data_IF_634575627124
#
_entry.id   IF_634575627124
#
_cell.length_a   1.000
_cell.length_b   1.000
_cell.length_c   1.000
_cell.angle_alpha   90.00
_cell.angle_beta   90.00
_cell.angle_gamma   90.00
#
_symmetry.space_group_name_H-M   'P 1'
#
loop_
_entity.id
_entity.type
_entity.pdbx_description
1 polymer ?
#
# COMPACT_ATOMS: atom_id res chain seq x y z
N UNK A 1 -0.76 22.37 78.37
CA UNK A 1 -0.64 22.87 76.47
C UNK A 1 -0.33 21.71 76.09
N UNK A 2 -1.19 20.94 75.34
CA UNK A 2 -0.31 19.88 74.52
C UNK A 2 -0.30 20.08 72.82
N UNK A 3 1.12 19.78 72.89
CA UNK A 3 1.31 20.13 71.62
C UNK A 3 1.12 18.53 70.66
N UNK A 4 0.02 18.82 69.65
CA UNK A 4 0.08 17.94 68.58
C UNK A 4 0.72 18.23 67.76
N UNK A 5 1.93 17.17 66.74
CA UNK A 5 2.54 17.31 65.82
C UNK A 5 0.96 16.43 64.75
N UNK A 6 1.72 17.24 63.34
CA UNK A 6 0.73 16.48 62.14
C UNK A 6 1.93 15.74 61.70
N UNK A 7 1.59 14.18 61.69
CA UNK A 7 2.54 13.76 60.70
C UNK A 7 2.22 13.81 59.00
N UNK A 8 3.15 14.04 58.47
CA UNK A 8 3.37 14.30 56.94
C UNK A 8 3.63 12.99 56.19
N UNK A 9 2.51 12.74 55.81
CA UNK A 9 2.05 11.37 55.21
C UNK A 9 2.47 11.30 53.73
N UNK A 10 3.89 11.25 53.12
CA UNK A 10 4.61 11.00 51.83
C UNK A 10 4.19 9.94 51.39
N UNK A 11 3.02 10.48 50.15
CA UNK A 11 2.67 9.62 49.17
C UNK A 11 3.46 8.96 48.26
N UNK A 12 3.86 8.43 48.03
CA UNK A 12 5.13 8.20 46.98
C UNK A 12 4.52 7.38 45.49
N UNK A 13 4.22 8.14 44.67
CA UNK A 13 3.46 7.91 43.50
C UNK A 13 4.20 7.07 42.64
N UNK A 14 4.07 5.72 42.77
CA UNK A 14 4.75 4.95 41.80
C UNK A 14 4.18 5.12 40.45
N UNK A 15 4.76 5.92 39.60
CA UNK A 15 4.90 5.85 38.33
C UNK A 15 5.56 4.15 37.86
N UNK A 16 4.31 3.81 37.27
CA UNK A 16 4.44 2.38 36.59
C UNK A 16 4.70 2.96 35.26
N UNK A 17 6.14 2.25 34.32
CA UNK A 17 6.84 2.49 33.23
C UNK A 17 5.58 2.26 32.59
N UNK A 18 5.09 3.10 31.35
CA UNK A 18 3.77 2.98 30.72
C UNK A 18 5.06 2.14 29.00
N UNK A 19 4.37 0.74 29.49
CA UNK A 19 4.70 0.10 28.34
C UNK A 19 4.18 0.99 26.74
N UNK A 20 4.85 1.16 26.36
CA UNK A 20 4.76 1.63 24.44
C UNK A 20 3.87 0.47 24.19
N UNK A 21 2.26 1.25 23.84
CA UNK A 21 1.83 0.07 23.13
C UNK A 21 2.39 -0.67 22.19
N UNK A 22 2.63 -1.22 22.12
CA UNK A 22 2.74 -2.41 20.77
C UNK A 22 2.14 -2.52 19.32
N UNK A 23 2.70 -2.12 18.59
CA UNK A 23 2.28 -1.75 17.19
C UNK A 23 2.56 -2.98 16.05
N UNK A 24 1.12 -3.48 15.47
CA UNK A 24 1.60 -4.51 14.26
C UNK A 24 2.05 -4.01 13.27
N UNK A 25 2.90 -5.25 12.94
CA UNK A 25 3.61 -5.96 11.69
C UNK A 25 2.89 -6.44 10.82
N UNK A 26 2.89 -5.32 9.54
CA UNK A 26 2.43 -6.20 8.12
C UNK A 26 3.62 -6.57 7.29
N UNK A 27 3.45 -7.89 6.65
CA UNK A 27 4.70 -8.37 5.74
C UNK A 27 3.85 -7.95 4.25
N UNK A 28 4.56 -7.90 3.56
CA UNK A 28 4.28 -7.62 1.71
C UNK A 28 5.62 -7.66 1.13
N UNK A 29 5.54 -8.94 0.01
CA UNK A 29 6.48 -9.61 -1.12
C UNK A 29 6.04 -10.19 -2.03
N UNK A 30 6.65 -10.22 -3.01
CA UNK A 30 7.00 -10.60 -4.41
C UNK A 30 7.21 -12.50 -4.13
N UNK A 31 7.82 -12.90 -3.16
CA UNK A 31 8.13 -13.73 -2.63
C UNK A 31 7.19 -15.17 -2.63
N UNK A 32 6.02 -15.03 -3.10
CA UNK A 32 5.13 -16.23 -2.72
C UNK A 32 4.75 -16.83 -1.32
N UNK A 33 4.37 -17.99 -1.74
CA UNK A 33 4.65 -18.61 -0.17
C UNK A 33 5.11 -20.10 -0.27
N UNK A 34 5.78 -20.52 -1.52
CA UNK A 34 5.64 -22.13 -1.78
C UNK A 34 7.42 -22.59 -1.29
N UNK A 35 8.18 -21.42 -0.34
CA UNK A 35 9.41 -21.73 -0.31
C UNK A 35 9.26 -21.32 1.38
N UNK A 36 10.40 -21.02 2.05
CA UNK A 36 10.71 -20.61 3.30
C UNK A 36 11.13 -19.41 3.48
N UNK A 37 10.76 -18.58 2.82
CA UNK A 37 11.60 -17.02 2.92
C UNK A 37 10.44 -16.21 3.55
N UNK A 38 9.55 -16.32 3.41
CA UNK A 38 8.23 -15.07 4.13
C UNK A 38 8.42 -16.23 5.67
N UNK A 39 7.99 -17.10 5.84
CA UNK A 39 8.56 -17.45 6.97
C UNK A 39 9.96 -17.54 7.71
N UNK A 40 10.92 -16.96 7.11
CA UNK A 40 12.15 -16.65 7.84
C UNK A 40 11.68 -15.23 8.11
N UNK A 41 11.06 -14.35 7.26
CA UNK A 41 10.96 -12.98 7.67
C UNK A 41 10.24 -13.02 9.24
N UNK A 42 8.86 -13.75 9.49
CA UNK A 42 8.16 -14.30 10.67
C UNK A 42 9.01 -14.99 11.84
N UNK A 43 9.85 -15.63 11.26
CA UNK A 43 10.65 -16.22 12.41
C UNK A 43 11.85 -14.84 13.29
N UNK A 44 12.57 -14.79 11.98
CA UNK A 44 13.09 -13.00 12.61
C UNK A 44 12.51 -12.30 13.27
N UNK A 45 10.98 -11.44 13.14
CA UNK A 45 9.71 -10.63 13.54
C UNK A 45 9.58 -11.34 15.21
N UNK A 46 9.55 -12.28 15.23
CA UNK A 46 9.41 -13.43 16.37
C UNK A 46 10.73 -13.44 17.65
N UNK A 47 11.90 -13.28 16.75
CA UNK A 47 13.00 -13.50 17.18
C UNK A 47 13.74 -12.10 18.07
N UNK A 48 12.58 -10.90 17.34
CA UNK A 48 12.67 -9.72 18.17
C UNK A 48 12.29 -9.26 19.27
N UNK A 49 10.74 -9.72 19.07
CA UNK A 49 9.71 -10.08 20.17
C UNK A 49 8.51 -11.00 19.85
N UNK A 50 8.82 -12.28 20.64
CA UNK A 50 7.85 -13.21 20.49
C UNK A 50 6.44 -13.06 20.66
N UNK A 51 6.04 -12.17 21.37
CA UNK A 51 4.53 -11.29 21.55
C UNK A 51 4.28 -10.40 20.45
N UNK A 52 5.22 -10.21 19.29
CA UNK A 52 4.28 -9.33 18.19
C UNK A 52 3.26 -9.39 17.61
N UNK A 53 3.03 -8.47 17.41
CA UNK A 53 1.42 -9.21 15.99
C UNK A 53 1.97 -8.90 14.90
N UNK A 54 1.98 -10.29 14.07
CA UNK A 54 2.87 -9.97 13.22
C UNK A 54 1.01 -10.75 11.61
N UNK A 55 1.46 -9.92 10.67
CA UNK A 55 0.41 -10.09 10.20
C UNK A 55 0.46 -9.73 8.30
N UNK A 56 0.67 -10.50 7.57
CA UNK A 56 0.50 -10.51 6.04
C UNK A 56 -0.59 -9.64 5.17
N UNK A 57 -0.06 -8.74 4.61
CA UNK A 57 -0.63 -8.13 3.37
C UNK A 57 -0.60 -9.19 2.57
N UNK A 58 -0.04 -9.47 1.66
CA UNK A 58 0.18 -10.52 0.86
C UNK A 58 1.54 -11.02 0.68
N UNK A 59 2.07 -11.85 -0.18
CA UNK A 59 3.06 -12.33 -0.79
C UNK A 59 3.03 -12.74 -2.22
N UNK A 60 1.95 -12.52 -3.03
CA UNK A 60 1.77 -12.93 -4.40
C UNK A 60 1.74 -11.95 -5.31
N UNK A 61 2.44 -10.68 -4.73
CA UNK A 61 3.07 -9.34 -6.03
C UNK A 61 3.64 -10.01 -7.22
N UNK A 62 3.50 -9.70 -8.36
CA UNK A 62 3.86 -10.27 -9.27
C UNK A 62 5.47 -10.04 -9.51
N UNK A 63 6.18 -10.89 -9.21
CA UNK A 63 7.44 -11.05 -9.50
C UNK A 63 8.14 -9.36 -10.00
N UNK A 64 8.55 -8.57 -9.53
CA UNK A 64 9.67 -7.64 -9.45
C UNK A 64 8.24 -6.39 -9.68
N UNK A 65 7.44 -6.63 -9.99
CA UNK A 65 6.14 -5.17 -9.77
C UNK A 65 6.17 -4.70 -8.55
N UNK A 66 6.59 -3.49 -8.89
CA UNK A 66 6.96 -2.62 -7.54
C UNK A 66 5.51 -1.38 -7.70
N UNK A 67 5.36 -1.67 -8.70
CA UNK A 67 4.07 -0.43 -9.18
C UNK A 67 2.53 -1.47 -8.14
N UNK A 68 2.33 -2.29 -8.80
CA UNK A 68 1.14 -3.61 -7.87
C UNK A 68 1.57 -3.63 -6.27
N UNK A 69 2.77 -3.55 -5.82
CA UNK A 69 3.19 -3.55 -4.86
C UNK A 69 2.65 -2.58 -4.20
N UNK A 70 3.32 -1.13 -4.54
CA UNK A 70 2.90 -0.14 -4.03
C UNK A 70 1.33 0.51 -3.84
N UNK A 71 0.24 -0.26 -5.03
CA UNK A 71 -1.27 -0.64 -5.00
C UNK A 71 -1.72 -0.95 -3.61
N UNK A 72 -0.96 -1.98 -3.33
CA UNK A 72 -1.65 -2.98 -2.43
C UNK A 72 -1.37 -2.48 -1.32
N UNK A 73 -0.47 -1.49 -1.01
CA UNK A 73 -0.12 -1.11 0.33
C UNK A 73 -1.32 0.19 0.17
N UNK A 74 -1.38 0.93 -1.03
CA UNK A 74 -2.42 1.94 -0.64
C UNK A 74 -3.47 1.71 -0.62
N UNK A 75 -3.73 0.13 -0.86
CA UNK A 75 -5.43 -0.15 -1.04
C UNK A 75 -5.49 -0.41 0.38
N UNK A 76 -4.62 -0.91 1.33
CA UNK A 76 -4.87 -1.39 2.24
C UNK A 76 -4.99 -0.52 3.73
N UNK A 77 -3.81 0.15 3.47
CA UNK A 77 -2.98 0.74 4.66
C UNK A 77 -3.78 1.25 5.50
N UNK A 78 -4.80 1.92 5.27
CA UNK A 78 -6.02 2.84 5.90
C UNK A 78 -6.65 1.79 6.77
N UNK A 79 -6.47 1.01 6.45
CA UNK A 79 -7.16 0.25 7.04
C UNK A 79 -6.91 -0.50 8.92
N UNK A 80 -5.87 -0.03 8.63
CA UNK A 80 -4.55 -0.50 9.83
C UNK A 80 -4.67 0.52 10.66
N UNK A 81 -4.66 0.51 12.18
CA UNK A 81 -4.97 1.70 12.87
C UNK A 81 -2.62 2.47 12.80
N UNK A 82 -2.97 3.49 13.50
CA UNK A 82 -1.33 4.28 13.24
C UNK A 82 -0.98 3.32 14.37
N UNK A 83 0.46 4.00 14.01
CA UNK A 83 1.31 3.05 14.23
C UNK A 83 2.13 1.80 13.79
N UNK A 84 1.47 1.08 13.11
CA UNK A 84 1.42 0.03 12.14
C UNK A 84 2.75 0.13 11.93
N UNK A 85 3.66 -0.76 11.55
CA UNK A 85 4.94 -0.94 10.50
C UNK A 85 4.71 -1.58 9.44
N UNK A 86 4.36 -1.09 8.61
CA UNK A 86 4.51 -1.69 6.72
C UNK A 86 5.75 -2.01 6.64
N UNK A 87 5.86 -3.46 6.23
CA UNK A 87 7.35 -4.20 5.69
C UNK A 87 7.24 -4.10 4.47
N UNK A 88 7.27 -3.94 3.21
CA UNK A 88 7.20 -4.09 1.77
C UNK A 88 8.37 -4.57 1.20
N UNK A 89 8.75 -5.78 0.28
CA UNK A 89 9.80 -6.06 -0.42
C UNK A 89 9.32 -6.34 -1.75
N UNK A 90 8.94 -5.54 -2.47
CA UNK A 90 9.70 -5.91 -3.85
C UNK A 90 10.49 -5.16 -4.35
N UNK A 91 11.76 -6.12 -4.54
CA UNK A 91 13.02 -5.13 -4.75
C UNK A 91 14.23 -5.81 -5.20
N UNK A 92 13.74 -5.56 -6.74
CA UNK A 92 14.72 -5.90 -8.19
C UNK A 92 16.00 -5.56 -7.45
N UNK A 93 16.45 -4.24 -6.91
CA UNK A 93 17.80 -3.99 -6.91
C UNK A 93 18.02 -4.43 -5.63
N UNK A 94 17.86 -5.22 -5.07
CA UNK A 94 18.66 -5.90 -3.59
C UNK A 94 20.14 -5.91 -3.66
N UNK A 95 21.07 -5.39 -3.22
CA UNK A 95 22.30 -5.33 -2.50
C UNK A 95 22.67 -4.52 -3.93
N UNK A 96 22.16 -3.20 -4.79
CA UNK A 96 22.99 -2.19 -5.15
C UNK A 96 22.45 -0.89 -4.58
N UNK A 97 23.15 0.00 -4.91
CA UNK A 97 22.57 1.22 -4.37
C UNK A 97 21.93 2.20 -4.10
N UNK A 98 20.62 1.50 -4.38
CA UNK A 98 19.48 2.19 -3.69
C UNK A 98 19.29 1.97 -2.48
N UNK A 99 18.72 3.04 -1.77
CA UNK A 99 18.72 3.05 -0.42
C UNK A 99 17.22 2.13 -0.03
N UNK A 100 17.91 1.49 1.63
CA UNK A 100 16.60 1.25 2.37
C UNK A 100 16.20 1.99 3.31
N UNK A 101 15.06 2.25 3.75
CA UNK A 101 14.14 3.61 3.96
C UNK A 101 13.66 3.17 5.10
N UNK A 102 12.76 3.86 6.30
CA UNK A 102 11.53 3.93 7.04
C UNK A 102 10.82 5.53 6.58
N UNK A 103 9.95 4.99 5.98
CA UNK A 103 9.23 6.72 5.64
C UNK A 103 7.89 6.66 6.70
N UNK A 104 7.77 7.48 7.31
CA UNK A 104 6.48 7.80 7.94
C UNK A 104 5.68 8.93 7.48
N UNK A 105 4.45 8.34 7.53
CA UNK A 105 3.40 9.11 6.85
C UNK A 105 2.73 9.97 7.82
N UNK A 106 1.96 11.46 7.28
CA UNK A 106 1.68 12.20 8.68
C UNK A 106 0.59 11.58 9.34
N UNK A 107 0.09 10.50 8.86
CA UNK A 107 -1.31 9.69 9.12
C UNK A 107 -0.56 8.97 10.36
N UNK A 108 1.02 8.74 10.89
CA UNK A 108 1.51 8.12 12.11
C UNK A 108 1.53 6.16 11.66
N UNK A 109 1.15 6.04 10.30
CA UNK A 109 1.95 4.60 10.06
C UNK A 109 3.76 4.48 9.54
N UNK A 110 3.93 3.69 9.46
CA UNK A 110 5.65 3.36 8.96
C UNK A 110 5.35 2.63 7.67
N UNK A 111 6.38 2.33 6.86
CA UNK A 111 6.67 1.70 5.55
C UNK A 111 8.36 1.81 5.45
N UNK A 112 8.64 0.19 5.69
CA UNK A 112 9.99 -0.13 5.83
C UNK A 112 10.25 -1.05 4.16
N UNK A 113 11.29 -0.61 3.56
CA UNK A 113 11.59 -1.41 2.05
C UNK A 113 12.33 -0.49 1.39
N UNK A 114 13.14 -0.78 0.49
CA UNK A 114 13.58 -0.08 -0.81
C UNK A 114 12.78 1.12 -1.29
N UNK A 115 13.90 1.93 -1.20
CA UNK A 115 13.21 3.66 -1.82
C UNK A 115 13.33 3.38 -3.67
N UNK A 116 12.64 2.46 -3.86
CA UNK A 116 12.15 2.41 -5.40
C UNK A 116 11.14 2.47 -6.05
N UNK A 117 9.97 3.83 -5.40
CA UNK A 117 8.99 4.02 -6.02
C UNK A 117 7.97 3.14 -5.27
N UNK A 118 7.76 1.94 -4.88
CA UNK A 118 6.52 1.38 -3.99
C UNK A 118 5.48 2.21 -3.05
N UNK A 119 6.63 3.64 -2.54
CA UNK A 119 5.79 4.25 -2.24
C UNK A 119 5.37 5.15 -2.66
N UNK A 120 5.36 5.61 -3.84
CA UNK A 120 4.95 6.80 -4.45
C UNK A 120 3.23 7.13 -4.05
N UNK A 121 2.28 6.21 -4.20
CA UNK A 121 0.95 6.30 -3.73
C UNK A 121 0.77 6.50 -2.06
N UNK A 122 0.97 5.75 -1.27
CA UNK A 122 1.11 6.02 0.23
C UNK A 122 1.64 7.65 -0.09
N UNK A 123 2.53 8.31 -0.21
CA UNK A 123 3.32 9.57 -0.23
C UNK A 123 2.56 10.23 -0.66
N UNK A 124 1.95 10.44 -1.75
CA UNK A 124 1.11 11.33 -2.26
C UNK A 124 -0.50 11.24 -1.76
N UNK A 125 -1.13 10.07 -1.25
CA UNK A 125 -2.35 10.30 -0.17
C UNK A 125 -2.06 10.88 1.70
N UNK A 126 -1.18 9.84 1.97
CA UNK A 126 -1.09 10.18 3.36
C UNK A 126 0.05 11.17 3.85
N UNK A 127 0.88 12.29 2.61
CA UNK A 127 1.40 12.94 2.69
C UNK A 127 2.74 12.24 3.41
N UNK A 128 4.29 12.46 3.37
CA UNK A 128 5.55 12.22 4.26
C UNK A 128 5.52 13.28 5.28
N UNK A 129 6.15 12.75 6.68
CA UNK A 129 6.15 13.39 7.94
C UNK A 129 7.63 13.60 8.03
N UNK A 130 7.83 11.90 8.12
CA UNK A 130 9.50 11.95 7.86
C UNK A 130 10.38 10.80 6.75
N UNK A 131 11.34 10.67 6.68
CA UNK A 131 12.35 9.76 6.14
C UNK A 131 13.47 9.40 6.49
N UNK A 132 13.58 8.42 6.65
CA UNK A 132 15.10 8.26 7.17
C UNK A 132 15.98 6.19 6.24
N UNK A 133 17.24 6.58 5.93
CA UNK A 133 17.56 5.66 5.44
C UNK A 133 18.27 4.92 6.86
N UNK A 134 17.67 3.46 6.97
CA UNK A 134 18.02 2.26 7.60
C UNK A 134 20.24 2.48 7.93
N UNK A 135 20.49 2.46 8.87
CA UNK A 135 22.02 2.13 9.12
C UNK A 135 21.54 1.00 9.32
N UNK A 136 22.66 0.06 8.18
CA UNK A 136 22.90 -1.23 8.20
C UNK A 136 23.88 -1.87 9.33
N UNK A 137 24.64 -0.79 9.66
CA UNK A 137 25.69 -0.55 10.02
C UNK A 137 25.48 -1.45 11.85
N UNK A 138 24.10 -0.45 12.23
CA UNK A 138 23.43 -1.03 13.51
C UNK A 138 22.16 -1.84 13.65
N UNK A 139 21.34 -1.93 12.28
CA UNK A 139 20.16 -1.85 12.29
C UNK A 139 20.21 -3.44 11.35
N UNK A 140 21.36 -3.97 11.03
CA UNK A 140 21.26 -5.18 10.44
C UNK A 140 21.46 -6.59 10.98
N UNK A 141 20.59 -7.50 11.28
CA UNK A 141 20.60 -9.32 11.97
C UNK A 141 21.97 -9.38 11.93
N UNK A 142 22.33 -9.86 13.02
CA UNK A 142 23.72 -10.24 13.10
C UNK A 142 24.00 -11.76 12.76
N UNK A 143 25.01 -11.44 11.87
CA UNK A 143 25.25 -12.49 11.61
C UNK A 143 25.16 -12.73 10.09
N UNK A 144 24.55 -11.72 9.43
CA UNK A 144 23.85 -11.50 7.93
C UNK A 144 25.15 -10.47 7.42
N UNK A 145 26.15 -10.12 7.58
CA UNK A 145 26.90 -9.78 6.70
C UNK A 145 28.04 -10.13 5.25
N UNK A 146 27.81 -11.45 5.36
CA UNK A 146 28.41 -12.12 4.33
C UNK A 146 27.32 -12.54 3.38
N UNK A 147 26.48 -12.14 3.05
CA UNK A 147 25.29 -11.76 2.19
C UNK A 147 24.04 -11.01 2.04
N UNK A 148 23.91 -10.32 0.92
CA UNK A 148 22.93 -9.28 0.65
C UNK A 148 22.02 -9.89 0.04
N UNK A 149 21.32 -11.11 -0.40
CA UNK A 149 20.52 -11.13 -1.11
C UNK A 149 19.32 -11.04 -0.71
N UNK A 150 19.53 -10.76 0.54
CA UNK A 150 18.12 -11.21 1.56
C UNK A 150 17.82 -9.85 2.51
N UNK A 151 17.72 -9.30 1.75
CA UNK A 151 17.62 -7.82 2.85
C UNK A 151 15.96 -8.02 3.37
N UNK A 152 15.07 -8.46 2.55
CA UNK A 152 13.22 -8.91 3.16
C UNK A 152 14.05 -9.35 4.61
N UNK A 153 14.33 -10.23 4.72
CA UNK A 153 14.81 -10.93 6.15
C UNK A 153 15.53 -10.23 7.02
N UNK A 154 16.87 -9.88 6.62
CA UNK A 154 18.15 -9.71 7.68
C UNK A 154 17.97 -7.76 7.81
N UNK A 155 17.48 -7.35 6.90
CA UNK A 155 17.36 -5.83 6.90
C UNK A 155 15.74 -5.17 7.96
N UNK A 156 14.99 -5.81 6.74
CA UNK A 156 13.58 -4.52 5.84
C UNK A 156 12.87 -5.44 7.71
N UNK A 157 12.56 -7.02 7.70
CA UNK A 157 12.04 -7.40 8.27
C UNK A 157 12.12 -7.57 10.24
N UNK A 158 13.91 -7.08 10.34
CA UNK A 158 14.08 -6.81 11.58
C UNK A 158 14.00 -5.53 11.94
N UNK A 159 14.50 -4.81 11.45
CA UNK A 159 13.90 -3.14 11.03
C UNK A 159 12.80 -3.01 12.13
N UNK A 160 11.57 -3.62 10.58
CA UNK A 160 10.23 -3.18 11.01
C UNK A 160 10.09 -4.33 12.40
N UNK A 161 10.35 -5.17 12.68
CA UNK A 161 10.03 -5.75 13.99
C UNK A 161 10.01 -4.96 15.47
N UNK A 162 11.66 -4.48 15.19
CA UNK A 162 12.51 -3.48 16.07
C UNK A 162 11.34 -2.17 16.09
N UNK A 163 10.93 -1.89 15.49
CA UNK A 163 10.35 -0.85 15.55
C UNK A 163 9.14 -0.95 15.55
N UNK A 164 8.30 -1.60 15.26
CA UNK A 164 6.54 -2.36 16.01
C UNK A 164 7.10 -2.81 17.00
N UNK A 165 7.96 -3.32 17.88
CA UNK A 165 7.80 -4.01 19.21
C UNK A 165 8.02 -2.52 20.11
N UNK A 166 8.53 -1.58 19.94
CA UNK A 166 9.03 -0.44 20.54
C UNK A 166 10.75 -0.85 21.12
N UNK A 167 11.68 -1.97 20.48
CA UNK A 167 12.69 -1.82 20.71
C UNK A 167 13.85 -0.80 20.37
N UNK A 168 13.58 -0.11 19.16
CA UNK A 168 14.19 1.34 18.66
C UNK A 168 12.70 2.21 18.23
N UNK A 169 13.51 3.31 18.88
CA UNK A 169 12.52 4.22 18.40
C UNK A 169 13.10 4.92 16.91
N UNK A 170 12.19 5.41 16.15
CA UNK A 170 12.22 6.30 15.05
C UNK A 170 13.48 6.42 14.55
N UNK A 171 13.97 7.45 15.34
CA UNK A 171 15.66 8.16 15.46
C UNK A 171 16.77 6.67 15.39
N UNK A 172 16.65 5.99 15.66
CA UNK A 172 17.18 5.06 16.07
C UNK A 172 17.41 4.33 14.77
N UNK A 173 16.57 4.03 13.80
CA UNK A 173 16.82 3.64 12.25
C UNK A 173 18.32 3.93 11.71
N UNK A 174 18.36 5.49 11.21
CA UNK A 174 19.87 5.65 11.11
C UNK A 174 19.32 7.39 10.90
N UNK A 175 19.86 7.58 9.58
CA UNK A 175 19.81 9.59 9.39
C UNK A 175 18.83 10.22 8.40
N UNK A 176 18.41 10.78 9.23
CA UNK A 176 17.16 11.19 8.28
C UNK A 176 17.52 12.10 7.43
N UNK A 177 16.58 11.67 6.17
CA UNK A 177 16.37 12.11 4.57
C UNK A 177 15.69 13.17 4.21
N UNK A 178 16.03 14.33 3.23
CA UNK A 178 15.09 14.73 2.55
C UNK A 178 13.44 14.47 2.03
N UNK A 179 12.35 14.84 2.55
CA UNK A 179 11.47 14.00 2.26
C UNK A 179 10.87 14.47 1.02
N UNK A 180 11.34 15.02 0.34
CA UNK A 180 11.41 15.19 -1.13
C UNK A 180 12.05 14.25 -1.87
N UNK A 181 13.01 13.88 -1.39
CA UNK A 181 13.70 12.76 -2.04
C UNK A 181 13.52 11.11 -2.28
N UNK A 182 12.30 11.17 -1.09
CA UNK A 182 11.41 9.64 -1.88
C UNK A 182 11.47 9.38 -3.30
N UNK A 183 11.73 8.33 -3.84
CA UNK A 183 11.34 8.11 -5.19
C UNK A 183 9.98 7.76 -5.56
N UNK A 184 9.71 8.43 -6.33
CA UNK A 184 8.08 7.91 -7.14
C UNK A 184 8.32 7.46 -8.84
N UNK A 185 7.16 6.99 -8.75
CA UNK A 185 6.87 6.02 -10.36
C UNK A 185 6.31 7.52 -10.68
N UNK A 186 6.68 7.90 -11.96
CA UNK A 186 5.51 8.78 -12.65
C UNK A 186 4.05 7.83 -13.02
N UNK A 187 3.29 8.56 -13.18
CA UNK A 187 1.84 8.05 -13.32
C UNK A 187 0.69 9.26 -14.13
N UNK A 188 0.18 8.89 -14.99
CA UNK A 188 -1.32 9.77 -15.29
C UNK A 188 -2.29 9.70 -14.14
N UNK A 189 -1.93 11.07 -13.90
CA UNK A 189 -2.78 11.35 -12.90
C UNK A 189 -4.19 11.58 -13.66
N UNK A 190 -5.62 11.50 -12.80
CA UNK A 190 -7.02 11.31 -13.19
C UNK A 190 -7.57 13.07 -13.34
N UNK A 191 -7.82 13.02 -15.00
CA UNK A 191 -8.23 14.56 -15.02
C UNK A 191 -9.50 14.08 -15.95
N UNK A 192 -10.19 15.25 -15.55
CA UNK A 192 -11.71 15.61 -16.58
C UNK A 192 -11.27 16.61 -17.64
N UNK A 193 -11.41 16.64 -19.02
CA UNK A 193 -11.43 17.27 -20.43
C UNK A 193 -11.66 16.96 -21.28
N UNK A 194 -12.60 18.14 -21.70
CA UNK A 194 -13.09 17.64 -23.25
C UNK A 194 -14.29 16.87 -22.82
N UNK A 195 -15.19 16.73 -21.57
CA UNK A 195 -16.25 16.16 -21.44
C UNK A 195 -15.83 14.22 -20.96
N UNK A 196 -14.45 13.95 -21.08
CA UNK A 196 -13.93 13.02 -20.86
C UNK A 196 -13.32 12.45 -20.07
N UNK A 197 -13.20 11.57 -18.80
CA UNK A 197 -12.09 11.45 -18.32
C UNK A 197 -11.11 10.49 -18.47
N UNK A 198 -9.93 10.67 -18.11
CA UNK A 198 -8.76 10.27 -18.28
C UNK A 198 -7.90 10.00 -17.26
N UNK A 199 -7.57 8.54 -17.14
CA UNK A 199 -6.93 8.01 -16.16
C UNK A 199 -5.74 6.64 -16.66
N UNK A 200 -5.47 5.72 -15.97
CA UNK A 200 -4.95 4.65 -15.79
C UNK A 200 -5.43 3.42 -15.46
N UNK A 201 -5.17 2.22 -15.52
CA UNK A 201 -5.95 1.28 -14.72
C UNK A 201 -4.44 0.88 -14.11
N UNK A 202 -4.60 1.12 -12.72
CA UNK A 202 -3.32 0.55 -11.62
C UNK A 202 -3.36 -0.49 -11.50
N UNK A 203 -4.41 -1.61 -11.26
CA UNK A 203 -4.60 -2.95 -11.31
C UNK A 203 -5.56 -3.31 -11.57
N UNK A 204 -5.57 -5.13 -11.44
CA UNK A 204 -6.91 -5.62 -11.85
C UNK A 204 -7.45 -6.00 -10.48
N UNK A 205 -8.61 -6.33 -10.43
CA UNK A 205 -9.32 -7.35 -9.05
C UNK A 205 -8.71 -8.80 -9.47
N UNK A 206 -7.96 -9.08 -9.13
CA UNK A 206 -6.93 -10.69 -9.86
C UNK A 206 -8.56 -11.30 -10.07
N UNK A 207 -8.76 -12.00 -8.76
CA UNK A 207 -9.97 -13.08 -8.63
C UNK A 207 -10.96 -13.22 -9.54
N UNK A 208 -11.24 -11.89 -9.78
CA UNK A 208 -12.60 -12.09 -10.55
C UNK A 208 -12.45 -10.86 -11.77
N UNK A 209 -11.20 -10.52 -12.53
CA UNK A 209 -11.15 -9.98 -13.69
C UNK A 209 -11.69 -8.42 -13.52
N UNK A 210 -11.94 -8.20 -12.38
CA UNK A 210 -12.56 -6.69 -12.64
C UNK A 210 -11.65 -5.44 -12.94
N UNK A 211 -11.90 -4.50 -13.94
CA UNK A 211 -10.81 -3.53 -14.25
C UNK A 211 -11.03 -2.11 -13.19
N UNK A 212 -10.10 -1.96 -12.80
CA UNK A 212 -9.99 -0.83 -11.91
C UNK A 212 -9.38 0.18 -12.51
N UNK A 213 -9.83 1.77 -12.47
CA UNK A 213 -9.27 2.36 -12.60
C UNK A 213 -8.87 3.37 -11.38
N UNK A 214 -8.20 4.70 -11.73
CA UNK A 214 -7.71 5.46 -10.46
C UNK A 214 -8.41 6.81 -10.69
N UNK A 215 -9.92 6.34 -11.36
CA UNK A 215 -10.45 8.11 -11.77
C UNK A 215 -11.31 7.68 -10.70
N UNK A 216 -11.61 8.45 -9.25
CA UNK A 216 -12.53 8.78 -8.36
C UNK A 216 -13.95 9.46 -8.17
N UNK A 217 -14.72 8.86 -7.67
CA UNK A 217 -16.03 9.29 -7.48
C UNK A 217 -16.19 10.73 -7.91
N UNK A 218 -15.75 11.68 -7.36
CA UNK A 218 -16.05 12.65 -7.35
C UNK A 218 -15.57 13.23 -8.75
N UNK A 219 -14.88 13.00 -9.30
CA UNK A 219 -14.50 13.29 -11.06
C UNK A 219 -15.37 12.27 -11.98
N UNK A 220 -16.01 11.61 -11.27
CA UNK A 220 -16.93 10.74 -12.40
C UNK A 220 -18.35 11.08 -12.40
N UNK A 221 -18.74 12.01 -11.04
CA UNK A 221 -20.13 12.55 -10.88
C UNK A 221 -19.97 13.55 -11.77
N UNK A 222 -18.86 14.39 -11.85
CA UNK A 222 -18.58 15.90 -13.23
C UNK A 222 -19.01 15.45 -15.00
N UNK A 223 -19.16 14.16 -14.57
CA UNK A 223 -19.96 13.81 -16.55
C UNK A 223 -21.48 13.53 -16.20
N UNK A 224 -22.07 14.03 -15.09
CA UNK A 224 -23.34 13.66 -14.81
C UNK A 224 -23.90 12.28 -15.39
N UNK A 225 -23.02 11.40 -15.29
CA UNK A 225 -23.91 9.80 -15.23
C UNK A 225 -24.96 9.68 -14.15
N UNK A 226 -25.84 8.66 -14.17
CA UNK A 226 -27.12 8.63 -13.22
C UNK A 226 -26.88 7.15 -13.30
N UNK A 227 -27.53 6.70 -12.28
CA UNK A 227 -27.42 5.56 -12.16
C UNK A 227 -28.41 4.41 -13.59
N UNK A 228 -28.49 3.22 -13.95
CA UNK A 228 -28.35 2.98 -15.42
C UNK A 228 -28.34 3.83 -16.66
N UNK A 229 -27.69 4.52 -17.06
CA UNK A 229 -27.00 5.61 -17.68
C UNK A 229 -26.06 4.78 -18.78
N UNK A 230 -26.06 5.19 -20.11
CA UNK A 230 -24.71 4.05 -20.42
C UNK A 230 -23.53 5.35 -20.39
N UNK A 231 -22.30 4.73 -19.98
CA UNK A 231 -21.30 5.05 -20.27
C UNK A 231 -20.48 4.15 -21.14
N UNK A 232 -19.63 5.04 -21.76
CA UNK A 232 -18.32 4.55 -22.64
C UNK A 232 -17.30 4.58 -22.26
N UNK A 233 -16.41 3.36 -22.11
CA UNK A 233 -15.23 3.26 -21.48
C UNK A 233 -14.16 2.70 -22.46
N UNK A 234 -13.09 3.00 -23.13
CA UNK A 234 -12.26 3.46 -23.85
C UNK A 234 -10.50 2.61 -23.07
N UNK A 235 -9.87 1.62 -23.38
CA UNK A 235 -8.89 1.06 -22.93
C UNK A 235 -7.94 1.11 -24.22
N UNK A 236 -6.70 1.55 -23.38
CA UNK A 236 -5.12 1.96 -24.26
C UNK A 236 -4.36 1.19 -23.59
N UNK A 237 -3.52 0.60 -24.28
CA UNK A 237 -2.14 0.08 -23.92
C UNK A 237 -1.14 1.07 -24.61
N UNK A 238 0.09 1.67 -24.19
CA UNK A 238 0.91 2.96 -24.75
C UNK A 238 0.33 3.33 -26.09
N UNK A 239 -0.86 4.15 -25.70
CA UNK A 239 -1.46 4.99 -26.56
C UNK A 239 -2.33 4.13 -27.08
N UNK A 240 -2.34 2.87 -27.68
CA UNK A 240 -2.67 2.44 -28.48
C UNK A 240 -4.45 1.72 -28.16
N UNK A 241 -5.31 1.98 -28.76
CA UNK A 241 -6.65 1.56 -28.26
C UNK A 241 -6.69 -0.08 -28.46
N UNK A 242 -7.08 -0.79 -27.38
CA UNK A 242 -7.06 -2.03 -27.11
C UNK A 242 -8.82 -2.23 -27.10
N UNK A 243 -9.70 -1.83 -26.45
CA UNK A 243 -11.27 -2.59 -26.50
C UNK A 243 -11.60 -1.02 -26.35
N UNK A 244 -13.09 -0.71 -26.62
CA UNK A 244 -14.13 -0.12 -26.09
C UNK A 244 -15.32 -0.88 -25.85
N UNK A 245 -16.12 -0.29 -24.47
CA UNK A 245 -17.32 -0.84 -23.79
C UNK A 245 -17.81 0.23 -24.00
N UNK A 246 -19.64 0.19 -24.21
CA UNK A 246 -20.87 0.92 -23.75
C UNK A 246 -21.29 -0.09 -22.62
N UNK A 247 -21.90 0.61 -21.34
CA UNK A 247 -22.21 -0.56 -20.26
C UNK A 247 -23.16 0.69 -19.72
N UNK A 248 -24.42 -0.03 -18.87
CA UNK A 248 -24.66 0.98 -18.16
C UNK A 248 -23.76 0.92 -16.71
N UNK A 249 -23.95 2.42 -15.71
CA UNK A 249 -23.42 2.79 -14.53
C UNK A 249 -24.48 2.39 -13.49
N UNK A 250 -23.82 1.36 -12.89
CA UNK A 250 -25.04 0.02 -11.83
C UNK A 250 -23.99 0.25 -10.22
N UNK A 251 -24.82 0.06 -9.08
CA UNK A 251 -24.65 0.48 -7.97
C UNK A 251 -23.84 -1.13 -7.70
N UNK A 252 -24.78 -2.06 -8.02
CA UNK A 252 -24.36 -3.23 -7.81
C UNK A 252 -24.07 -4.50 -9.22
N UNK A 253 -23.43 -5.49 -9.09
CA UNK A 253 -22.76 -5.99 -10.30
C UNK A 253 -24.42 -6.91 -10.60
N UNK A 254 -25.39 -7.33 -9.86
CA UNK A 254 -26.76 -7.61 -10.05
C UNK A 254 -27.43 -6.53 -10.88
N UNK A 255 -27.45 -5.24 -11.42
CA UNK A 255 -28.01 -4.28 -12.04
C UNK A 255 -27.83 -5.04 -13.39
N UNK A 256 -26.86 -5.82 -13.80
CA UNK A 256 -27.32 -6.32 -15.32
C UNK A 256 -26.91 -7.91 -15.56
N UNK A 257 -27.33 -8.57 -16.27
CA UNK A 257 -27.73 -9.97 -16.40
C UNK A 257 -26.12 -10.81 -16.61
N UNK A 258 -26.07 -11.76 -16.21
CA UNK A 258 -25.05 -12.84 -15.77
C UNK A 258 -24.46 -12.54 -17.37
N UNK A 259 -23.12 -12.04 -17.51
CA UNK A 259 -21.97 -12.35 -18.58
C UNK A 259 -22.14 -11.21 -19.26
N UNK A 260 -23.20 -10.09 -18.79
CA UNK A 260 -22.92 -8.61 -18.81
C UNK A 260 -22.25 -7.56 -18.41
N UNK A 261 -21.60 -6.43 -19.25
CA UNK A 261 -20.76 -5.84 -18.57
C UNK A 261 -21.27 -4.44 -17.85
N UNK A 262 -20.77 -4.17 -16.76
CA UNK A 262 -21.08 -2.88 -16.38
C UNK A 262 -20.13 -2.08 -15.70
N UNK A 263 -20.30 -0.79 -15.75
CA UNK A 263 -19.65 0.38 -15.43
C UNK A 263 -20.10 0.89 -13.31
N UNK A 264 -19.10 0.44 -12.30
CA UNK A 264 -19.19 0.91 -10.86
C UNK A 264 -18.29 1.24 -10.29
N UNK A 265 -18.76 1.59 -8.92
CA UNK A 265 -17.91 2.58 -8.45
C UNK A 265 -17.46 1.32 -7.32
N UNK A 266 -15.48 0.78 -7.47
CA UNK A 266 -15.10 -0.59 -6.22
C UNK A 266 -15.02 -0.07 -5.14
N UNK A 267 -14.55 -0.56 -4.31
CA UNK A 267 -14.87 -0.36 -2.77
C UNK A 267 -14.00 0.49 -2.22
N UNK A 268 -12.63 1.11 -3.10
CA UNK A 268 -12.11 2.49 -3.08
C UNK A 268 -12.67 4.10 -3.74
N UNK A 269 -13.93 3.59 -3.76
CA UNK A 269 -15.03 4.51 -4.92
C UNK A 269 -14.16 5.26 -5.56
N UNK A 270 -13.54 4.29 -6.51
CA UNK A 270 -13.19 4.69 -8.01
C UNK A 270 -13.70 4.10 -8.73
N UNK A 271 -13.76 4.30 -10.25
CA UNK A 271 -14.63 3.85 -11.46
C UNK A 271 -14.15 2.38 -11.87
N UNK A 272 -14.90 1.52 -12.20
CA UNK A 272 -14.19 0.32 -12.61
C UNK A 272 -15.49 -0.52 -13.50
N UNK A 273 -15.13 -1.13 -14.27
CA UNK A 273 -15.48 -2.20 -15.30
C UNK A 273 -15.85 -3.66 -14.89
N UNK A 274 -16.63 -4.07 -14.77
CA UNK A 274 -16.76 -5.62 -14.68
C UNK A 274 -17.36 -6.42 -15.70
N UNK A 275 -17.52 -7.60 -15.83
CA UNK A 275 -18.61 -8.49 -16.09
C UNK A 275 -19.32 -9.06 -14.46
N UNK A 276 -20.73 -9.09 -14.95
CA UNK A 276 -21.68 -9.52 -13.92
C UNK A 276 -21.03 -11.81 -13.89
N UNK A 277 -20.44 -12.02 -12.83
CA UNK A 277 -20.53 -13.44 -12.99
C UNK A 277 -18.91 -14.07 -13.71
N UNK A 278 -18.21 -13.07 -14.82
CA UNK A 278 -17.18 -13.29 -15.43
C UNK A 278 -16.35 -12.33 -14.89
N UNK A 279 -14.67 -12.63 -15.55
CA UNK A 279 -13.71 -11.32 -15.88
C UNK A 279 -13.87 -10.71 -17.02
N UNK A 280 -14.28 -8.98 -17.33
CA UNK A 280 -14.19 -8.72 -17.98
C UNK A 280 -12.33 -8.86 -18.50
N UNK A 281 -11.47 -8.20 -17.81
CA UNK A 281 -9.93 -8.46 -18.17
C UNK A 281 -9.67 -9.34 -19.16
N UNK A 282 -9.71 -10.43 -18.26
CA UNK A 282 -9.42 -11.79 -19.08
C UNK A 282 -10.39 -12.29 -20.67
N UNK A 283 -11.78 -11.79 -20.87
CA UNK A 283 -12.21 -11.62 -21.92
C UNK A 283 -11.65 -10.62 -23.22
N UNK A 284 -11.17 -9.34 -22.56
CA UNK A 284 -10.79 -9.05 -23.41
C UNK A 284 -9.70 -8.38 -23.55
N UNK A 285 -8.86 -9.57 -22.86
CA UNK A 285 -7.53 -9.45 -23.24
C UNK A 285 -6.74 -7.85 -22.05
N UNK A 286 -7.09 -7.35 -21.18
CA UNK A 286 -7.02 -6.10 -20.72
C UNK A 286 -6.01 -6.32 -19.45
N UNK A 287 -5.11 -5.47 -19.49
CA UNK A 287 -4.17 -5.80 -18.21
C UNK A 287 -3.77 -4.59 -17.56
N UNK A 288 -3.26 -4.38 -16.26
CA UNK A 288 -2.56 -3.26 -15.44
C UNK A 288 -1.54 -2.43 -15.54
N UNK A 289 -0.96 -1.26 -15.35
CA UNK A 289 0.21 -0.46 -14.89
C UNK A 289 0.03 0.50 -15.36
N UNK A 290 1.08 1.42 -15.48
CA UNK A 290 0.93 3.20 -15.90
C UNK A 290 0.83 3.30 -17.13
N UNK A 291 1.46 2.14 -17.80
CA UNK A 291 0.82 1.70 -19.38
C UNK A 291 -0.17 1.46 -19.67
N UNK A 292 -1.27 1.40 -18.95
CA UNK A 292 -2.64 1.14 -19.74
C UNK A 292 -3.69 2.10 -18.83
N UNK A 293 -4.32 2.93 -19.93
CA UNK A 293 -4.49 4.22 -20.20
C UNK A 293 -6.26 3.94 -20.02
N UNK A 294 -6.88 4.50 -19.56
CA UNK A 294 -8.48 5.07 -19.49
C UNK A 294 -9.14 5.99 -19.91
N UNK A 295 -10.31 6.14 -20.99
CA UNK A 295 -11.02 7.24 -21.12
C UNK A 295 -12.22 6.93 -20.67
N UNK A 296 -12.97 7.66 -20.31
CA UNK A 296 -14.46 7.70 -19.71
C UNK A 296 -15.15 8.84 -20.29
N UNK A 297 -16.61 8.32 -20.31
CA UNK A 297 -17.37 9.49 -21.14
C UNK A 297 -18.96 9.33 -20.87
N UNK A 298 -19.84 10.12 -20.96
CA UNK A 298 -21.14 9.55 -21.35
C UNK A 298 -21.27 9.00 -22.55
N UNK A 299 -21.89 8.14 -23.11
CA UNK A 299 -22.41 7.34 -23.90
C UNK A 299 -23.33 8.10 -24.81
N UNK A 300 -23.12 8.49 -26.28
CA UNK A 300 -23.73 9.26 -27.12
C UNK A 300 -24.97 8.58 -26.90
N UNK A 301 -26.32 9.23 -27.10
CA UNK A 301 -27.51 8.82 -27.42
C UNK A 301 -27.79 8.16 -28.74
#
# INVERSE_FOLDING_TARGET
MKHFLPALCLTAALTAPAFAAKNALVLQTDFGTSDGAVSAMHGVAYGVDPNLTVADLTHNIPDYDIWVGGYRLFQTANYWPQGTVFVSVIDPGVGTTRKSVVLKTREGRYFVGPDNGQFTLIAERDGVAELREIDEKVNRRAGSGESYTFHGRDVYAYVGARLASGTISYEQVGPALPIESVIKIPYQKPALSDGKLRGIIPVLDIKYGNVWTNVPKALFEQLGVKEHELVQVRFFHNKKLVNTVVAPYEHTFGGVAKGKPLVYLNSLLDVAVALNQGSYAEKNKIESGVDWEVEISKAKK
#
